data_IF_626098832538
#
_entry.id   IF_626098832538
#
_cell.length_a   1.000
_cell.length_b   1.000
_cell.length_c   1.000
_cell.angle_alpha   90.00
_cell.angle_beta   90.00
_cell.angle_gamma   90.00
#
_symmetry.space_group_name_H-M   'P 1'
#
loop_
_entity.id
_entity.type
_entity.pdbx_description
1 polymer ?
#
# COMPACT_ATOMS: atom_id res chain seq x y z
N UNK A 1 17.01 -46.36 1.30
CA UNK A 1 16.28 -45.85 2.21
C UNK A 1 15.40 -44.47 2.35
N UNK A 2 16.90 -43.25 1.52
CA UNK A 2 15.92 -42.10 1.31
C UNK A 2 15.34 -42.52 0.17
N UNK A 3 15.75 -43.23 -1.20
CA UNK A 3 15.18 -43.11 -2.18
C UNK A 3 13.52 -43.58 -2.59
N UNK A 4 12.99 -44.45 -1.26
CA UNK A 4 11.83 -44.71 -1.25
C UNK A 4 10.94 -44.28 -0.50
N UNK A 5 11.24 -43.05 -0.18
CA UNK A 5 10.43 -42.05 0.72
C UNK A 5 9.82 -41.10 -0.25
N UNK A 6 9.00 -40.91 -0.84
CA UNK A 6 7.76 -40.33 -1.89
C UNK A 6 8.45 -38.39 -1.45
N UNK A 7 8.74 -37.64 -2.54
CA UNK A 7 9.31 -36.88 -2.50
C UNK A 7 8.28 -35.37 -2.31
N UNK A 8 7.34 -35.95 -3.19
CA UNK A 8 5.87 -35.16 -2.57
C UNK A 8 4.70 -36.00 -1.79
N UNK A 9 3.77 -35.30 -0.95
CA UNK A 9 2.60 -35.82 -0.45
C UNK A 9 1.75 -34.74 -0.32
N UNK A 10 0.71 -35.17 -0.18
CA UNK A 10 -1.18 -34.80 -0.51
C UNK A 10 -1.05 -33.82 0.59
N UNK A 11 -1.88 -32.92 0.85
CA UNK A 11 -2.47 -32.45 2.35
C UNK A 11 -3.26 -33.01 2.50
N UNK A 12 -3.72 -34.49 2.18
CA UNK A 12 -4.45 -35.04 2.86
C UNK A 12 -3.59 -36.52 3.29
N UNK A 13 -2.24 -36.64 3.22
CA UNK A 13 -2.23 -37.52 3.77
C UNK A 13 -1.18 -36.99 4.96
N UNK A 14 -0.82 -35.63 5.47
CA UNK A 14 -0.82 -35.07 6.36
C UNK A 14 -1.23 -35.82 7.76
N UNK A 15 -0.51 -35.74 8.10
CA UNK A 15 -0.71 -36.06 10.30
C UNK A 15 -1.61 -34.69 10.56
N UNK A 16 -2.86 -34.90 10.93
CA UNK A 16 -4.00 -34.07 11.18
C UNK A 16 -2.88 -32.89 12.18
N UNK A 17 -1.63 -33.10 12.79
CA UNK A 17 -1.35 -31.77 13.29
C UNK A 17 -0.21 -31.11 12.99
N UNK A 18 0.03 -31.47 11.61
CA UNK A 18 0.95 -31.19 10.50
C UNK A 18 0.03 -30.83 9.06
N UNK A 19 -1.27 -30.52 9.59
CA UNK A 19 -2.41 -30.48 8.38
C UNK A 19 -2.28 -28.47 8.32
N UNK A 20 -2.09 -28.21 7.41
CA UNK A 20 -1.94 -26.40 7.10
C UNK A 20 -3.64 -26.02 7.54
N UNK A 21 -3.43 -24.73 8.32
CA UNK A 21 -4.90 -24.59 8.95
C UNK A 21 -5.22 -23.41 7.75
N UNK A 22 -6.10 -23.88 6.84
CA UNK A 22 -6.80 -23.09 5.68
C UNK A 22 -7.81 -21.89 5.96
N UNK A 23 -7.73 -21.09 5.66
CA UNK A 23 -8.54 -19.93 6.27
C UNK A 23 -9.85 -20.24 6.16
N UNK A 24 -10.49 -19.81 6.88
CA UNK A 24 -12.36 -20.05 5.94
C UNK A 24 -12.23 -19.75 4.79
N UNK A 25 -12.76 -19.88 4.41
CA UNK A 25 -13.34 -19.59 3.12
C UNK A 25 -13.82 -17.86 2.90
N UNK A 26 -14.56 -17.31 4.04
CA UNK A 26 -15.09 -16.05 4.29
C UNK A 26 -13.45 -15.17 4.38
N UNK A 27 -13.01 -15.55 5.43
CA UNK A 27 -11.94 -14.88 5.65
C UNK A 27 -10.62 -14.73 4.49
N UNK A 28 -10.93 -15.72 3.67
CA UNK A 28 -10.17 -15.61 2.13
C UNK A 28 -10.29 -14.74 1.44
N UNK A 29 -11.91 -14.96 0.99
CA UNK A 29 -12.39 -13.78 0.25
C UNK A 29 -12.10 -12.16 0.68
N UNK A 30 -12.46 -11.90 1.80
CA UNK A 30 -11.94 -10.57 2.38
C UNK A 30 -10.82 -10.34 2.36
N UNK A 31 -9.79 -10.76 2.31
CA UNK A 31 -8.23 -10.72 2.58
C UNK A 31 -7.77 -10.94 0.88
N UNK A 32 -8.14 -11.40 -0.07
CA UNK A 32 -8.15 -10.71 -1.11
C UNK A 32 -8.65 -9.72 -1.85
N UNK A 33 -10.17 -9.26 -1.20
CA UNK A 33 -10.32 -8.44 -1.62
C UNK A 33 -10.08 -6.90 -1.29
N UNK A 34 -9.25 -7.55 -0.24
CA UNK A 34 -8.10 -6.00 0.40
C UNK A 34 -6.68 -5.84 -0.10
N UNK A 35 -6.36 -7.14 -0.57
CA UNK A 35 -5.18 -7.19 -1.72
C UNK A 35 -5.14 -6.58 -3.06
N UNK A 36 -6.60 -6.90 -3.64
CA UNK A 36 -7.16 -6.66 -4.95
C UNK A 36 -6.93 -4.80 -4.64
N UNK A 37 -7.97 -4.48 -3.90
CA UNK A 37 -8.16 -2.88 -3.57
C UNK A 37 -6.90 -2.28 -3.41
N UNK A 38 -6.13 -2.75 -2.29
CA UNK A 38 -4.00 -2.00 -2.13
C UNK A 38 -3.63 -1.82 -3.71
N UNK A 39 -3.65 -3.12 -4.20
CA UNK A 39 -3.08 -3.18 -5.81
C UNK A 39 -3.35 -2.40 -6.39
N UNK A 40 -4.67 -1.93 -6.70
CA UNK A 40 -5.00 -1.10 -7.81
C UNK A 40 -5.15 0.07 -7.25
N UNK A 41 -4.87 0.59 -5.97
CA UNK A 41 -4.57 2.00 -5.58
C UNK A 41 -3.17 2.31 -5.78
N UNK A 42 -2.32 1.08 -5.61
CA UNK A 42 -0.79 1.22 -5.71
C UNK A 42 -0.54 1.59 -7.20
N UNK A 43 -1.05 0.68 -8.07
CA UNK A 43 -1.39 0.77 -9.58
C UNK A 43 -1.38 2.24 -10.10
N UNK A 44 -2.59 2.61 -9.51
CA UNK A 44 -3.26 4.03 -9.87
C UNK A 44 -2.55 5.20 -9.48
N UNK A 45 -1.66 5.02 -8.06
CA UNK A 45 -0.83 6.17 -7.83
C UNK A 45 0.58 5.28 -8.98
N UNK A 46 0.92 4.97 -9.06
CA UNK A 46 2.01 4.52 -9.77
C UNK A 46 2.00 5.20 -11.56
N UNK A 47 0.74 5.02 -11.70
CA UNK A 47 0.79 5.83 -13.50
C UNK A 47 0.31 7.03 -13.51
N UNK A 48 -0.27 7.66 -11.91
CA UNK A 48 -0.45 8.65 -11.94
C UNK A 48 0.99 9.57 -11.79
N UNK A 49 2.18 8.89 -11.19
CA UNK A 49 3.86 9.71 -11.14
C UNK A 49 4.44 9.54 -12.30
N UNK A 50 3.75 8.20 -13.21
CA UNK A 50 4.33 8.36 -14.71
C UNK A 50 3.89 9.00 -15.64
N UNK A 51 3.07 9.64 -15.70
CA UNK A 51 1.95 10.85 -16.63
C UNK A 51 2.72 12.06 -16.43
N UNK A 52 3.87 12.23 -15.73
CA UNK A 52 4.43 13.22 -15.27
C UNK A 52 5.93 13.46 -15.31
N UNK A 53 6.35 12.34 -16.12
CA UNK A 53 8.06 12.56 -16.98
C UNK A 53 8.84 12.64 -15.82
N UNK A 54 8.69 12.34 -14.58
CA UNK A 54 9.88 12.26 -14.19
C UNK A 54 10.43 11.18 -13.51
N UNK A 55 9.62 9.62 -14.19
CA UNK A 55 10.16 8.62 -14.10
C UNK A 55 10.03 7.85 -15.21
N UNK A 56 11.00 7.25 -15.86
CA UNK A 56 11.25 6.68 -17.15
C UNK A 56 11.22 5.18 -16.77
N UNK A 57 10.87 4.47 -16.07
CA UNK A 57 11.04 3.19 -16.08
C UNK A 57 9.88 3.25 -14.89
N UNK A 58 9.16 1.95 -15.57
CA UNK A 58 8.05 1.61 -14.98
C UNK A 58 8.02 0.71 -13.35
N UNK A 59 9.50 0.47 -12.96
CA UNK A 59 9.99 -0.02 -11.56
C UNK A 59 10.10 0.71 -10.74
N UNK A 60 10.70 1.83 -11.17
CA UNK A 60 10.77 2.87 -10.19
C UNK A 60 10.18 4.02 -9.52
N UNK A 61 8.93 4.18 -10.21
CA UNK A 61 7.20 4.24 -9.39
C UNK A 61 7.15 3.15 -8.41
N UNK A 62 7.33 2.38 -8.61
CA UNK A 62 6.66 1.55 -7.31
C UNK A 62 7.58 0.83 -6.60
N UNK A 63 8.86 1.21 -7.05
CA UNK A 63 9.77 1.04 -6.07
C UNK A 63 9.84 2.47 -4.79
N UNK A 64 9.32 3.80 -5.66
CA UNK A 64 9.05 5.07 -4.60
C UNK A 64 8.06 4.69 -3.38
N UNK A 65 6.68 4.37 -4.20
CA UNK A 65 5.50 3.80 -3.73
C UNK A 65 6.39 3.15 -2.12
N UNK A 66 6.78 1.76 -2.46
CA UNK A 66 7.36 0.92 -1.92
C UNK A 66 8.17 1.35 -0.52
N UNK A 67 9.08 2.62 -0.82
CA UNK A 67 9.93 2.70 0.16
C UNK A 67 9.04 3.65 1.09
N UNK A 68 7.93 4.66 0.49
CA UNK A 68 6.89 5.45 0.70
C UNK A 68 5.67 4.79 1.99
N UNK A 69 5.33 3.50 1.68
CA UNK A 69 4.95 2.71 2.41
C UNK A 69 5.70 2.48 3.49
N UNK A 70 7.20 2.51 3.79
CA UNK A 70 7.85 1.88 5.20
C UNK A 70 8.26 3.31 5.74
N UNK A 71 8.16 4.22 4.97
CA UNK A 71 8.43 5.46 6.18
C UNK A 71 7.23 5.94 7.05
N UNK A 72 7.62 6.75 8.26
CA UNK A 72 6.64 7.17 9.24
C UNK A 72 5.78 8.07 8.90
N UNK A 73 5.04 8.66 8.79
CA UNK A 73 4.04 10.05 8.94
C UNK A 73 3.32 10.15 9.93
N UNK A 74 3.15 11.79 9.87
CA UNK A 74 2.70 12.52 11.15
C UNK A 74 1.47 12.51 10.63
N UNK A 75 0.34 12.15 11.90
CA UNK A 75 -1.13 12.14 11.80
C UNK A 75 -1.70 13.17 12.62
N UNK A 76 -2.33 13.99 11.93
CA UNK A 76 -2.40 15.15 12.31
C UNK A 76 -4.05 16.17 12.40
N UNK A 77 -4.79 15.89 12.84
CA UNK A 77 -6.11 15.98 13.36
C UNK A 77 -6.31 17.43 13.55
N UNK A 78 -7.12 18.24 12.81
CA UNK A 78 -7.66 19.37 13.27
C UNK A 78 -9.56 19.44 13.25
N UNK A 79 -9.50 19.50 14.36
CA UNK A 79 -10.82 19.58 14.33
C UNK A 79 -12.07 20.73 13.84
N UNK A 80 -10.91 21.80 13.91
CA UNK A 80 -11.55 23.34 13.99
C UNK A 80 -11.61 23.65 12.25
N UNK A 81 -10.16 23.16 11.37
CA UNK A 81 -10.42 23.50 10.20
C UNK A 81 -11.24 22.26 9.36
N UNK A 82 -11.71 21.15 10.37
CA UNK A 82 -12.10 19.75 9.68
C UNK A 82 -11.26 19.04 8.57
N UNK A 83 -9.63 19.03 8.74
CA UNK A 83 -9.04 18.36 8.52
C UNK A 83 -8.14 17.78 9.32
N UNK A 84 -7.72 16.41 8.28
CA UNK A 84 -6.51 15.75 8.73
C UNK A 84 -5.63 15.37 7.92
N UNK A 85 -4.38 15.62 8.55
CA UNK A 85 -3.07 16.36 7.60
C UNK A 85 -2.17 14.93 7.86
N UNK A 86 -2.03 14.49 6.54
CA UNK A 86 -0.65 13.41 6.88
C UNK A 86 0.06 13.75 6.11
N UNK A 87 1.00 14.39 7.01
CA UNK A 87 3.02 14.45 6.87
C UNK A 87 3.79 13.92 6.45
N UNK A 88 4.62 13.72 5.47
CA UNK A 88 5.43 12.29 4.62
C UNK A 88 6.21 13.06 5.32
N UNK A 89 7.54 12.78 5.31
CA UNK A 89 8.66 12.51 6.06
C UNK A 89 9.64 12.87 4.82
N UNK A 90 10.71 14.09 4.22
CA UNK A 90 11.32 14.82 3.35
C UNK A 90 12.33 13.26 2.94
N UNK A 91 12.41 12.84 1.89
CA UNK A 91 13.37 12.05 1.39
C UNK A 91 14.86 12.44 1.15
N UNK A 92 16.18 12.01 1.45
CA UNK A 92 17.02 12.04 1.28
C UNK A 92 17.36 13.32 0.03
N UNK A 93 17.16 13.13 -0.88
CA UNK A 93 16.71 13.61 -2.33
C UNK A 93 15.87 14.51 -2.70
N UNK A 94 15.98 15.75 -3.09
CA UNK A 94 15.29 16.80 -3.57
C UNK A 94 14.47 16.66 -5.05
N UNK A 95 14.50 15.41 -5.72
CA UNK A 95 14.04 15.44 -7.19
C UNK A 95 13.18 14.38 -6.76
N UNK A 96 13.31 13.42 -5.50
CA UNK A 96 12.14 12.47 -5.09
C UNK A 96 11.43 13.31 -4.21
N UNK A 97 11.31 14.23 -3.62
CA UNK A 97 10.21 15.24 -2.84
C UNK A 97 9.25 15.91 -3.91
N UNK A 98 10.12 16.11 -5.07
CA UNK A 98 9.22 16.70 -6.07
C UNK A 98 8.23 15.89 -6.70
N UNK A 99 8.74 14.61 -6.76
CA UNK A 99 7.61 13.44 -7.02
C UNK A 99 7.06 13.39 -6.21
N UNK A 100 6.68 13.33 -5.32
CA UNK A 100 5.75 12.27 -3.56
C UNK A 100 5.22 14.11 -4.05
N UNK A 101 5.48 15.29 -3.58
CA UNK A 101 4.88 16.39 -3.56
C UNK A 101 3.67 16.68 -4.37
N UNK A 102 3.88 16.40 -5.66
CA UNK A 102 2.16 16.20 -7.14
C UNK A 102 1.83 14.99 -6.66
N UNK A 103 2.25 14.22 -6.23
CA UNK A 103 1.46 12.29 -5.42
C UNK A 103 0.81 13.29 -4.46
N UNK A 104 1.19 13.77 -3.13
CA UNK A 104 0.10 14.77 -2.70
C UNK A 104 -0.82 15.59 -2.95
N UNK A 105 -0.62 16.38 -4.23
CA UNK A 105 -1.57 17.60 -4.62
C UNK A 105 -2.60 16.44 -5.71
N UNK A 106 -1.99 15.40 -6.37
CA UNK A 106 -3.16 14.33 -6.81
C UNK A 106 -4.04 13.71 -5.99
N UNK A 107 -3.90 13.65 -4.12
CA UNK A 107 -4.27 12.93 -2.98
C UNK A 107 -5.42 13.98 -2.89
N UNK A 108 -4.66 15.30 -2.97
CA UNK A 108 -5.58 16.38 -2.32
C UNK A 108 -6.60 17.12 -3.52
N UNK A 109 -6.55 16.66 -4.72
CA UNK A 109 -7.47 16.97 -5.87
C UNK A 109 -9.04 15.93 -5.53
N UNK A 110 -8.19 14.92 -4.79
CA UNK A 110 -10.07 13.62 -4.59
C UNK A 110 -10.86 14.04 -3.19
N UNK A 111 -10.32 14.90 -3.01
CA UNK A 111 -10.93 16.21 -1.52
C UNK A 111 -11.81 14.56 -0.46
N UNK A 112 -11.19 13.47 -0.49
CA UNK A 112 -11.39 12.57 0.43
C UNK A 112 -11.64 12.69 1.88
N UNK A 113 -12.68 12.19 2.40
CA UNK A 113 -13.26 12.17 4.17
C UNK A 113 -12.44 10.79 4.20
N UNK A 114 -12.09 11.26 5.53
CA UNK A 114 -11.11 10.30 6.50
C UNK A 114 -13.05 9.07 7.02
N UNK A 115 -12.86 8.01 6.80
CA UNK A 115 -13.28 7.33 7.26
C UNK A 115 -14.40 7.78 8.47
N UNK A 116 -15.79 7.94 8.57
CA UNK A 116 -16.57 7.80 9.56
C UNK A 116 -16.37 9.23 10.15
N UNK A 117 -15.66 9.92 9.37
CA UNK A 117 -15.81 11.45 10.06
C UNK A 117 -15.77 12.15 9.23
N UNK A 118 -15.82 13.74 9.50
CA UNK A 118 -16.34 15.02 8.53
C UNK A 118 -14.60 15.43 8.08
N UNK A 119 -13.57 14.99 8.37
CA UNK A 119 -12.11 15.19 8.41
C UNK A 119 -11.71 15.48 6.65
N UNK A 120 -11.18 16.25 6.20
CA UNK A 120 -10.90 16.17 5.07
C UNK A 120 -9.50 16.06 4.84
N UNK A 121 -8.84 14.86 4.25
CA UNK A 121 -7.08 14.05 3.87
C UNK A 121 -6.81 15.20 3.29
N UNK A 122 -5.96 15.81 3.72
CA UNK A 122 -4.56 16.41 3.44
C UNK A 122 -3.34 16.15 3.32
N UNK A 123 -2.51 16.01 2.36
CA UNK A 123 -1.54 14.97 2.05
C UNK A 123 -0.43 16.44 1.81
N UNK A 124 1.05 16.36 2.93
CA UNK A 124 2.05 17.00 2.68
C UNK A 124 3.30 16.48 2.85
N UNK A 125 4.65 17.23 2.19
CA UNK A 125 5.63 16.75 2.43
C UNK A 125 6.45 17.46 3.59
N UNK A 126 7.03 17.01 4.77
CA UNK A 126 7.36 17.56 5.69
C UNK A 126 8.71 18.31 5.78
#
# INVERSE_FOLDING_TARGET
>A
QRKDTPKHVTLGELPEAERFKQLGTQSKHLIDTLKMIAYRSETAMANSLREQDQMARPDEARSLLQALYKTEADILPDHEAGTLTVRLHHSANASTDAVIQKLCDKLNETETLFPRTNLRLIYNVG
#
